data_IF_406363911810
#
_entry.id   IF_406363911810
#
_cell.length_a   1.000
_cell.length_b   1.000
_cell.length_c   1.000
_cell.angle_alpha   90.00
_cell.angle_beta   90.00
_cell.angle_gamma   90.00
#
_symmetry.space_group_name_H-M   'P 1'
#
loop_
_entity.id
_entity.type
_entity.pdbx_description
1 polymer ?
#
# COMPACT_ATOMS: atom_id res chain seq x y z
N UNK A 1 9.94 -18.42 -31.04
CA UNK A 1 9.67 -17.20 -30.56
C UNK A 1 8.77 -17.22 -28.79
N UNK A 2 8.61 -18.73 -28.04
CA UNK A 2 7.99 -19.22 -27.37
C UNK A 2 8.67 -18.34 -25.82
N UNK A 3 10.09 -18.89 -25.35
CA UNK A 3 10.79 -19.05 -24.98
C UNK A 3 11.26 -17.30 -24.26
N UNK A 4 11.20 -16.48 -25.08
CA UNK A 4 11.30 -15.03 -24.27
C UNK A 4 10.52 -14.67 -23.87
N UNK A 5 9.16 -14.87 -24.02
CA UNK A 5 7.84 -14.18 -23.34
C UNK A 5 7.91 -14.63 -22.08
N UNK A 6 8.34 -16.16 -21.85
CA UNK A 6 7.98 -16.80 -20.44
C UNK A 6 9.39 -16.37 -19.75
N UNK A 7 10.66 -16.21 -20.01
CA UNK A 7 11.43 -14.88 -19.44
C UNK A 7 11.40 -14.50 -18.85
N UNK A 8 10.48 -13.06 -20.09
CA UNK A 8 10.32 -11.72 -19.58
C UNK A 8 9.36 -12.19 -18.41
N UNK A 9 8.19 -12.68 -18.46
CA UNK A 9 6.97 -12.57 -17.71
C UNK A 9 8.13 -13.14 -16.12
N UNK A 10 8.86 -14.11 -16.02
CA UNK A 10 9.05 -14.53 -14.58
C UNK A 10 10.04 -13.52 -14.05
N UNK A 11 10.56 -12.61 -14.89
CA UNK A 11 11.63 -11.41 -14.53
C UNK A 11 10.77 -10.20 -13.82
N UNK A 12 9.36 -10.35 -14.16
CA UNK A 12 7.93 -9.64 -13.88
C UNK A 12 7.65 -9.66 -12.93
N UNK A 13 7.58 -10.85 -12.23
CA UNK A 13 7.13 -11.35 -11.28
C UNK A 13 7.51 -11.36 -9.91
N UNK A 14 8.93 -11.42 -10.38
CA UNK A 14 10.25 -11.91 -9.12
C UNK A 14 10.33 -9.36 -9.19
N UNK A 15 10.43 -8.72 -9.67
CA UNK A 15 10.08 -7.64 -9.41
C UNK A 15 8.52 -7.15 -8.37
N UNK A 16 7.97 -7.76 -9.41
CA UNK A 16 6.89 -7.64 -8.37
C UNK A 16 6.58 -8.24 -6.84
N UNK A 17 7.07 -9.33 -6.68
CA UNK A 17 7.76 -10.19 -5.74
C UNK A 17 8.74 -8.83 -4.12
N UNK A 18 9.64 -8.74 -5.27
CA UNK A 18 10.67 -7.89 -4.47
C UNK A 18 9.88 -6.14 -3.59
N UNK A 19 9.14 -5.88 -4.66
CA UNK A 19 7.94 -4.51 -4.53
C UNK A 19 7.65 -4.90 -3.12
N UNK A 20 6.07 -5.42 -3.56
CA UNK A 20 5.67 -6.12 -1.91
C UNK A 20 6.50 -6.42 -1.06
N UNK A 21 7.76 -6.74 -0.95
CA UNK A 21 8.66 -7.07 0.14
C UNK A 21 8.76 -5.82 0.36
N UNK A 22 9.45 -4.86 -0.27
CA UNK A 22 9.63 -3.22 -0.04
C UNK A 22 8.83 -2.59 0.49
N UNK A 23 7.19 -3.06 0.35
CA UNK A 23 6.10 -2.00 0.67
C UNK A 23 6.06 -2.81 2.22
N UNK A 24 6.09 -3.77 2.58
CA UNK A 24 6.00 -4.40 3.53
C UNK A 24 6.56 -4.02 4.59
N UNK A 25 8.14 -3.74 4.35
CA UNK A 25 9.26 -2.94 4.99
C UNK A 25 8.86 -1.25 5.53
N UNK A 26 8.49 -1.25 4.23
CA UNK A 26 8.43 0.90 4.27
C UNK A 26 6.83 1.08 4.46
N UNK A 27 5.96 0.68 4.81
CA UNK A 27 4.61 1.20 4.60
C UNK A 27 4.55 2.21 5.52
N UNK A 28 4.71 2.01 6.63
CA UNK A 28 4.63 3.11 7.56
C UNK A 28 5.21 4.43 7.65
N UNK A 29 6.59 4.12 6.36
CA UNK A 29 6.99 5.51 6.46
C UNK A 29 6.42 6.30 4.99
N UNK A 30 5.68 5.46 4.27
CA UNK A 30 5.34 5.98 3.36
C UNK A 30 5.80 6.57 1.99
N UNK A 31 6.82 5.80 1.36
CA UNK A 31 7.54 6.75 0.92
C UNK A 31 7.23 6.77 -0.57
N UNK A 32 8.33 7.53 -1.35
CA UNK A 32 7.74 7.58 -2.85
C UNK A 32 7.81 6.60 -3.64
N UNK A 33 7.10 6.34 -4.55
CA UNK A 33 6.99 4.94 -5.43
C UNK A 33 8.70 4.90 -6.07
N UNK A 34 9.33 5.97 -6.38
CA UNK A 34 10.56 5.67 -6.57
C UNK A 34 11.36 5.33 -5.88
N UNK A 35 11.77 5.69 -4.13
CA UNK A 35 12.73 5.15 -3.19
C UNK A 35 12.11 3.16 -3.34
N UNK A 36 10.99 2.76 -3.35
CA UNK A 36 10.71 1.74 -3.45
C UNK A 36 10.94 0.68 -5.18
N UNK A 37 11.46 1.80 -6.00
CA UNK A 37 11.77 0.87 -7.22
C UNK A 37 12.97 1.17 -7.13
N UNK A 38 14.21 1.84 -6.60
CA UNK A 38 15.32 1.87 -6.31
C UNK A 38 16.00 0.61 -6.24
N UNK A 39 15.82 0.04 -5.18
CA UNK A 39 16.17 -1.18 -4.98
C UNK A 39 16.07 -2.34 -5.83
N UNK A 40 15.25 -2.63 -6.99
CA UNK A 40 14.35 -3.25 -7.66
C UNK A 40 15.16 -3.06 -8.96
N UNK A 41 16.14 -2.31 -8.78
CA UNK A 41 16.71 -2.13 -10.49
C UNK A 41 16.02 -1.21 -11.57
N UNK A 42 14.83 -0.96 -11.79
CA UNK A 42 14.10 -0.30 -12.23
C UNK A 42 13.18 1.01 -12.09
N UNK A 43 12.80 1.66 -13.09
CA UNK A 43 12.28 3.25 -12.68
C UNK A 43 10.68 3.10 -12.26
N UNK A 44 10.12 3.57 -11.55
CA UNK A 44 9.07 4.07 -11.40
C UNK A 44 8.32 4.00 -12.11
N UNK A 45 8.37 4.37 -13.67
CA UNK A 45 7.62 4.02 -14.59
C UNK A 45 7.21 2.65 -15.23
N UNK A 46 8.61 1.46 -15.49
CA UNK A 46 8.47 0.39 -14.99
C UNK A 46 8.02 -0.60 -13.89
N UNK A 47 8.14 -0.30 -12.61
CA UNK A 47 7.08 -0.57 -12.06
C UNK A 47 5.92 -0.70 -12.05
N UNK A 48 5.16 0.95 -12.10
CA UNK A 48 3.89 1.01 -12.67
C UNK A 48 3.45 0.20 -13.60
N UNK A 49 3.83 0.35 -14.94
CA UNK A 49 3.25 -0.42 -15.80
C UNK A 49 3.47 -2.18 -15.59
N UNK A 50 4.14 -2.85 -14.46
CA UNK A 50 4.49 -4.24 -13.95
C UNK A 50 2.86 -3.87 -13.24
N UNK A 51 2.67 -3.40 -12.48
CA UNK A 51 1.75 -3.82 -11.31
C UNK A 51 0.12 -3.22 -12.01
N UNK A 52 0.29 -2.34 -13.00
CA UNK A 52 -1.50 -1.60 -13.59
C UNK A 52 -1.05 -3.30 -14.66
N UNK A 53 0.11 -3.66 -15.62
CA UNK A 53 -0.34 -5.12 -15.87
C UNK A 53 -1.13 -7.15 -15.42
N UNK A 54 0.30 -7.04 -14.37
CA UNK A 54 -0.33 -7.76 -13.22
C UNK A 54 -1.04 -7.71 -12.09
N UNK A 55 -1.39 -6.66 -11.64
CA UNK A 55 -2.37 -6.44 -10.16
C UNK A 55 -3.43 -5.64 -10.25
N UNK A 56 -3.19 -5.19 -11.60
CA UNK A 56 -4.47 -4.27 -12.21
C UNK A 56 -4.88 -2.72 -11.47
N UNK A 57 -3.56 -2.09 -10.83
CA UNK A 57 -3.45 -1.13 -9.82
C UNK A 57 -2.30 -0.43 -10.22
N UNK A 58 -2.25 0.73 -10.01
CA UNK A 58 -0.94 1.63 -9.72
C UNK A 58 0.04 0.95 -8.77
N UNK A 59 1.37 0.93 -9.01
CA UNK A 59 2.03 1.03 -7.98
C UNK A 59 1.83 1.69 -6.45
N UNK A 60 1.40 3.01 -6.27
CA UNK A 60 0.76 3.72 -5.40
C UNK A 60 -0.20 2.92 -4.64
N UNK A 61 -0.87 2.58 -5.59
CA UNK A 61 -2.56 2.10 -4.85
C UNK A 61 -2.17 0.84 -4.43
N UNK A 62 -0.89 -0.19 -4.72
CA UNK A 62 -0.19 -1.16 -3.87
C UNK A 62 0.02 -0.73 -2.20
N UNK A 63 0.91 0.33 -2.33
CA UNK A 63 1.75 0.80 -1.15
C UNK A 63 0.04 1.35 0.02
N UNK A 64 -0.78 2.07 -1.22
CA UNK A 64 -2.11 2.43 -0.27
C UNK A 64 -2.79 1.46 0.28
N UNK A 65 -3.07 0.48 -0.31
CA UNK A 65 -3.58 -1.01 -0.03
C UNK A 65 -3.14 -1.71 1.07
N UNK A 66 -1.90 -1.64 1.15
CA UNK A 66 -1.00 -2.14 2.83
C UNK A 66 -1.23 -1.27 3.85
N UNK A 67 -0.72 -0.03 3.22
CA UNK A 67 -1.43 0.80 4.72
C UNK A 67 -2.48 1.00 4.96
N UNK A 68 -3.94 0.77 4.04
CA UNK A 68 -5.29 0.73 4.51
C UNK A 68 -5.18 -0.28 5.64
N UNK A 69 -4.88 -1.62 4.72
CA UNK A 69 -5.46 -2.83 5.82
C UNK A 69 -4.64 -2.92 7.31
N UNK A 70 -3.22 -2.01 7.63
CA UNK A 70 -2.83 -1.83 8.53
C UNK A 70 -4.16 -0.96 9.71
N UNK A 71 -4.19 0.10 8.65
CA UNK A 71 -5.54 0.84 9.40
C UNK A 71 -6.48 0.17 9.77
N UNK A 72 -7.15 -0.41 9.16
CA UNK A 72 -8.36 -1.12 9.62
C UNK A 72 -7.84 -2.08 10.78
N UNK A 73 -7.26 -2.73 10.82
CA UNK A 73 -6.54 -3.52 11.75
C UNK A 73 -6.33 -2.46 13.23
N UNK A 74 -5.86 -1.96 12.99
CA UNK A 74 -5.43 -0.92 14.38
C UNK A 74 -7.09 -0.13 14.99
N UNK A 75 -7.67 0.12 14.07
CA UNK A 75 -8.97 0.39 14.39
C UNK A 75 -10.16 -0.65 14.49
N UNK A 76 -9.66 -2.09 14.26
CA UNK A 76 -10.86 -3.00 14.55
C UNK A 76 -10.27 -4.05 15.67
N UNK A 77 -8.65 -3.76 16.09
CA UNK A 77 -8.05 -4.96 17.25
C UNK A 77 -7.39 -3.99 18.09
N UNK A 78 -7.48 -2.72 18.21
CA UNK A 78 -6.62 -1.86 19.47
C UNK A 78 -8.10 -0.66 19.67
N UNK A 79 -7.13 -0.41 20.86
CA UNK A 79 -7.90 1.04 21.87
C UNK A 79 -7.23 2.49 21.25
N UNK A 80 -6.82 2.52 19.95
CA UNK A 80 -5.40 2.98 19.75
C UNK A 80 -6.12 4.66 19.30
N UNK A 81 -5.97 5.99 19.46
CA UNK A 81 -6.89 6.55 19.26
C UNK A 81 -6.69 7.14 17.62
N UNK A 82 -8.04 7.86 16.98
CA UNK A 82 -7.58 7.99 15.48
C UNK A 82 -6.03 8.45 15.06
N UNK A 83 -5.55 9.53 16.35
CA UNK A 83 -4.62 10.46 15.73
C UNK A 83 -3.18 9.86 16.04
N UNK A 84 -2.91 8.50 17.22
CA UNK A 84 -2.24 7.71 17.52
C UNK A 84 -1.70 6.57 16.01
N UNK A 85 -3.13 6.45 15.70
CA UNK A 85 -2.75 5.08 14.23
C UNK A 85 -2.53 6.42 13.24
N UNK A 86 -2.65 7.79 12.82
CA UNK A 86 -2.23 8.32 11.50
C UNK A 86 -0.86 8.19 11.66
N UNK A 87 -0.38 9.06 13.20
CA UNK A 87 1.03 8.98 13.72
C UNK A 87 1.58 7.93 13.18
N UNK A 88 1.56 6.42 13.81
CA UNK A 88 1.98 5.21 13.53
C UNK A 88 2.38 4.86 12.23
N UNK A 89 1.17 5.19 11.09
CA UNK A 89 1.52 5.08 9.71
C UNK A 89 1.71 6.15 8.83
N UNK A 90 2.60 7.22 9.66
CA UNK A 90 3.49 7.91 8.89
C UNK A 90 2.43 8.97 8.64
N UNK A 91 1.20 9.29 8.98
CA UNK A 91 0.38 10.84 8.18
C UNK A 91 1.10 11.97 8.87
N UNK A 92 1.57 12.75 8.25
CA UNK A 92 1.77 14.26 9.00
C UNK A 92 0.71 14.92 9.73
N UNK A 93 -0.91 14.80 9.61
CA UNK A 93 -1.93 15.10 10.46
C UNK A 93 -2.83 14.02 10.38
N UNK A 94 -3.89 13.64 11.35
CA UNK A 94 -5.25 13.02 11.61
C UNK A 94 -6.27 13.18 10.35
N UNK A 95 -6.14 14.23 10.14
CA UNK A 95 -6.87 14.82 8.97
C UNK A 95 -6.74 14.32 7.49
N UNK A 96 -5.32 14.14 7.46
CA UNK A 96 -5.07 14.24 6.26
C UNK A 96 -5.75 12.31 5.93
N UNK A 97 -5.16 11.25 7.31
CA UNK A 97 -5.72 10.54 7.51
C UNK A 97 -6.83 9.59 7.26
N UNK A 98 -7.47 10.45 7.98
CA UNK A 98 -9.32 10.49 8.07
C UNK A 98 -9.71 10.31 6.58
N UNK A 99 -9.29 11.98 5.77
CA UNK A 99 -9.80 12.12 3.99
C UNK A 99 -9.31 10.57 3.33
N UNK A 100 -8.10 10.31 3.60
CA UNK A 100 -7.42 9.00 3.35
C UNK A 100 -8.27 7.80 3.44
N UNK A 101 -8.24 6.99 4.54
CA UNK A 101 -8.89 6.14 4.79
C UNK A 101 -11.34 6.38 4.64
N UNK A 102 -11.44 7.41 4.65
CA UNK A 102 -12.61 7.73 4.20
C UNK A 102 -12.99 7.30 2.39
N UNK A 103 -11.35 8.57 2.01
CA UNK A 103 -11.56 7.90 0.14
C UNK A 103 -11.96 6.66 -0.22
N UNK A 104 -11.12 5.55 0.79
CA UNK A 104 -10.70 4.22 0.60
C UNK A 104 -12.00 3.36 0.55
N UNK A 105 -12.75 3.59 1.63
CA UNK A 105 -13.47 3.05 2.71
C UNK A 105 -14.83 3.39 2.47
N UNK A 106 -15.13 4.56 2.00
CA UNK A 106 -16.37 5.15 2.23
C UNK A 106 -17.05 5.78 3.41
N UNK A 107 -16.06 5.38 4.76
CA UNK A 107 -16.19 6.03 5.94
C UNK A 107 -15.49 6.17 6.77
N UNK A 108 -15.31 7.45 7.79
CA UNK A 108 -14.51 7.74 8.59
C UNK A 108 -14.23 6.59 9.42
N UNK A 109 -12.86 7.12 10.10
CA UNK A 109 -11.85 5.94 10.60
C UNK A 109 -12.81 5.65 12.31
N UNK A 110 -13.76 6.78 12.69
CA UNK A 110 -14.17 6.66 13.92
C UNK A 110 -15.70 5.74 13.41
N UNK A 111 -16.42 6.39 12.56
CA UNK A 111 -17.99 5.34 12.43
C UNK A 111 -17.40 3.63 11.89
N UNK A 112 -16.07 3.89 11.02
CA UNK A 112 -16.08 2.38 10.89
C UNK A 112 -15.41 1.48 12.23
N UNK A 113 -14.63 2.12 13.68
CA UNK A 113 -15.05 1.46 14.63
C UNK A 113 -16.37 0.92 15.26
N UNK A 114 -17.00 1.97 15.26
CA UNK A 114 -18.34 1.81 16.14
C UNK A 114 -18.78 1.01 15.77
N UNK A 115 -18.99 0.16 14.47
CA UNK A 115 -19.74 -0.59 13.96
C UNK A 115 -18.92 -1.74 13.70
N UNK A 116 -17.67 -1.72 14.16
CA UNK A 116 -16.69 -3.29 14.33
C UNK A 116 -15.87 -3.69 13.27
N UNK A 117 -15.74 -3.22 12.14
CA UNK A 117 -15.27 -3.10 11.04
C UNK A 117 -13.87 -4.07 10.89
N UNK A 118 -14.01 -4.77 12.00
CA UNK A 118 -12.44 -5.69 12.31
C UNK A 118 -13.25 -7.03 12.99
N UNK A 119 -14.99 -7.33 13.02
CA UNK A 119 -15.31 -9.08 13.22
C UNK A 119 -15.82 -9.20 12.14
#
# INVERSE_FOLDING_TARGET
MIATVAAGEGRALQHLARYREQVERHYRRQPPVAELAAPLGITPTQLNRLCRRHLHCSALAVLHQRVLLEAKRELGYTNLMVRQIADGLGFADPAYFTRFFLKHTGRAPTEWREHGGGR
#
